data_IF_550000775691
#
_entry.id   IF_550000775691
#
_cell.length_a   1.000
_cell.length_b   1.000
_cell.length_c   1.000
_cell.angle_alpha   90.00
_cell.angle_beta   90.00
_cell.angle_gamma   90.00
#
_symmetry.space_group_name_H-M   'P 1'
#
loop_
_entity.id
_entity.type
_entity.pdbx_description
1 polymer ?
#
# COMPACT_ATOMS: atom_id res chain seq x y z
N UNK A 1 -7.67 -6.63 12.99
CA UNK A 1 -6.36 -5.43 12.97
C UNK A 1 -5.64 -6.86 11.74
N UNK A 2 -6.17 -6.40 10.42
CA UNK A 2 -5.57 -7.18 8.98
C UNK A 2 -4.12 -6.85 8.67
N UNK A 3 -3.63 -8.20 8.31
CA UNK A 3 -1.92 -7.91 8.04
C UNK A 3 -2.11 -8.51 6.08
N UNK A 4 -1.74 -7.59 5.35
CA UNK A 4 -1.33 -7.41 3.78
C UNK A 4 0.09 -7.04 3.60
N UNK A 5 0.00 -8.03 2.72
CA UNK A 5 1.24 -8.05 2.32
C UNK A 5 1.75 -7.03 0.84
N UNK A 6 2.41 -6.16 0.35
CA UNK A 6 2.22 -5.01 0.01
C UNK A 6 3.58 -4.99 -1.05
N UNK A 7 3.64 -5.11 -2.18
CA UNK A 7 4.94 -4.68 -2.93
C UNK A 7 5.26 -3.09 -3.80
N UNK A 8 6.14 -2.81 -2.83
CA UNK A 8 6.02 -1.13 -3.50
C UNK A 8 7.79 -1.20 -4.48
N UNK A 9 6.95 -0.66 -5.50
CA UNK A 9 7.26 -0.21 -6.71
C UNK A 9 8.07 1.29 -6.21
N UNK A 10 9.21 1.99 -5.99
CA UNK A 10 9.02 3.12 -5.72
C UNK A 10 9.79 3.80 -7.19
N UNK A 11 9.76 5.22 -7.08
CA UNK A 11 10.41 6.02 -8.57
C UNK A 11 9.30 5.46 -9.93
N UNK A 12 8.57 5.71 -9.60
CA UNK A 12 7.30 5.25 -10.72
C UNK A 12 6.76 6.67 -11.02
N UNK A 13 6.61 7.19 -12.38
CA UNK A 13 5.99 8.36 -13.01
C UNK A 13 4.45 8.26 -12.57
N UNK A 14 3.76 7.14 -12.59
CA UNK A 14 2.31 6.93 -12.16
C UNK A 14 2.48 6.12 -11.69
N UNK A 15 1.79 6.65 -9.93
CA UNK A 15 1.05 5.96 -8.65
C UNK A 15 -0.09 5.38 -9.27
N UNK A 16 0.12 3.74 -8.63
CA UNK A 16 -1.12 3.06 -9.27
C UNK A 16 -1.17 2.11 -8.02
N UNK A 17 -2.40 1.46 -7.25
CA UNK A 17 -2.27 0.50 -6.52
C UNK A 17 -3.17 -0.52 -7.70
N UNK A 18 -2.77 -1.46 -7.93
CA UNK A 18 -2.93 -3.36 -8.63
C UNK A 18 -2.35 -4.30 -7.56
N UNK A 19 -3.78 -5.55 -7.29
CA UNK A 19 -3.96 -6.60 -6.83
C UNK A 19 -3.42 -7.80 -8.05
N UNK A 20 -2.46 -8.59 -7.83
CA UNK A 20 -2.04 -9.82 -8.25
C UNK A 20 -2.51 -10.69 -7.07
N UNK A 21 -2.36 -11.81 -7.76
CA UNK A 21 -2.12 -12.93 -7.09
C UNK A 21 -1.49 -13.33 -6.25
N UNK A 22 -0.55 -12.76 -5.67
CA UNK A 22 0.53 -13.02 -4.69
C UNK A 22 0.45 -11.97 -3.64
N UNK A 23 -0.06 -10.58 -4.07
CA UNK A 23 -0.37 -9.88 -3.02
C UNK A 23 -0.81 -8.17 -3.68
N UNK A 24 -0.35 -7.14 -3.12
CA UNK A 24 -0.96 -6.13 -3.79
C UNK A 24 0.44 -4.84 -3.89
N UNK A 25 0.52 -4.49 -5.29
CA UNK A 25 1.42 -3.91 -5.55
C UNK A 25 1.01 -2.71 -5.95
N UNK A 26 2.08 -1.94 -5.27
CA UNK A 26 2.01 -0.46 -4.99
C UNK A 26 2.82 0.43 -5.82
N UNK A 27 2.63 1.43 -6.43
CA UNK A 27 4.07 1.97 -7.16
C UNK A 27 3.42 3.58 -6.64
N UNK A 28 4.95 4.13 -6.30
CA UNK A 28 4.86 5.16 -5.73
C UNK A 28 6.14 5.97 -6.23
N UNK A 29 5.74 7.32 -6.35
CA UNK A 29 6.56 7.98 -6.70
C UNK A 29 7.65 8.46 -6.10
N UNK A 30 7.01 8.65 -4.74
CA UNK A 30 8.56 8.78 -3.92
C UNK A 30 9.77 7.77 -4.22
N UNK A 31 10.74 8.03 -3.68
CA UNK A 31 12.11 7.26 -3.47
C UNK A 31 11.84 6.53 -2.31
N UNK A 32 12.09 5.52 -1.74
CA UNK A 32 12.54 4.73 -0.41
C UNK A 32 13.63 5.40 0.58
N UNK A 33 13.37 6.26 -0.10
CA UNK A 33 14.99 7.24 0.48
C UNK A 33 14.30 8.12 2.25
N UNK A 34 14.63 7.77 3.10
CA UNK A 34 14.28 8.23 4.27
C UNK A 34 13.12 8.22 4.96
N UNK A 35 12.33 6.99 4.12
CA UNK A 35 10.95 6.86 4.61
C UNK A 35 9.92 7.34 4.27
N UNK A 36 10.47 8.29 2.75
CA UNK A 36 9.22 9.01 1.84
C UNK A 36 8.27 8.17 1.73
N UNK A 37 8.56 6.83 0.93
CA UNK A 37 8.13 5.89 0.27
C UNK A 37 7.18 5.31 1.71
N UNK A 38 7.36 5.09 2.43
CA UNK A 38 6.25 4.65 3.89
C UNK A 38 5.20 5.51 3.90
N UNK A 39 5.63 7.13 4.02
CA UNK A 39 4.49 8.04 4.57
C UNK A 39 3.28 8.06 2.77
N UNK A 40 3.97 7.71 2.15
CA UNK A 40 3.25 7.89 0.66
C UNK A 40 2.29 6.76 0.58
N UNK A 41 2.78 5.57 0.75
CA UNK A 41 1.87 4.67 0.79
C UNK A 41 1.02 4.46 2.10
N UNK A 42 1.08 5.13 3.01
CA UNK A 42 0.18 4.85 4.08
C UNK A 42 -0.45 6.23 3.89
N UNK A 43 -0.36 7.45 3.73
CA UNK A 43 -1.14 8.23 3.11
C UNK A 43 -1.93 7.90 1.58
N UNK A 44 -2.15 6.94 0.80
CA UNK A 44 -2.45 6.34 -0.70
C UNK A 44 -3.52 5.31 -0.17
N UNK A 45 -2.89 4.39 0.69
CA UNK A 45 -3.52 3.25 1.62
C UNK A 45 -4.88 4.28 2.52
N UNK A 46 -4.12 5.10 3.05
CA UNK A 46 -5.53 5.56 3.86
C UNK A 46 -6.64 6.40 3.34
N UNK A 47 -6.57 6.97 2.09
CA UNK A 47 -6.91 7.72 1.24
C UNK A 47 -8.05 6.86 0.39
N UNK A 48 -6.94 5.76 0.13
CA UNK A 48 -7.94 4.68 -0.76
C UNK A 48 -9.10 4.06 0.05
N UNK A 49 -8.78 3.95 1.53
CA UNK A 49 -9.36 2.49 2.10
C UNK A 49 -10.18 3.37 2.96
N UNK A 50 -9.71 5.22 3.49
CA UNK A 50 -10.62 5.55 4.73
C UNK A 50 -10.69 5.19 5.89
N UNK A 51 -9.35 4.29 6.04
CA UNK A 51 -9.28 3.84 7.47
C UNK A 51 -7.87 4.31 7.97
N UNK A 52 -7.40 3.74 8.92
CA UNK A 52 -5.73 4.14 9.60
C UNK A 52 -5.19 2.29 8.90
N UNK A 53 -3.69 3.00 8.73
CA UNK A 53 -2.83 2.41 7.54
C UNK A 53 -1.54 1.99 8.73
N UNK A 54 -0.92 1.08 9.31
CA UNK A 54 0.05 0.86 9.70
C UNK A 54 1.78 0.34 9.34
N UNK A 55 2.36 0.28 9.07
CA UNK A 55 3.85 -0.29 8.51
C UNK A 55 4.11 -1.30 9.77
N UNK A 56 3.91 -2.60 9.36
CA UNK A 56 4.16 -3.58 10.60
C UNK A 56 5.88 -3.75 10.08
N UNK A 57 5.74 -4.56 8.71
CA UNK A 57 7.22 -5.02 8.34
C UNK A 57 7.38 -4.31 7.02
N UNK A 58 8.91 -4.40 6.77
CA UNK A 58 9.59 -4.42 5.36
C UNK A 58 9.90 -2.86 5.77
N UNK A 59 10.30 -2.09 6.47
CA UNK A 59 10.66 -0.38 6.51
C UNK A 59 11.98 -0.32 5.50
N UNK A 60 12.80 -0.96 5.15
CA UNK A 60 13.82 -1.70 4.35
C UNK A 60 13.78 -2.40 3.27
N UNK A 61 12.68 -2.79 2.86
CA UNK A 61 12.40 -3.94 1.66
C UNK A 61 11.42 -3.11 1.24
N UNK A 62 11.49 -3.72 -0.44
CA UNK A 62 10.66 -3.29 -1.40
C UNK A 62 9.01 -3.92 -0.80
N UNK A 63 9.40 -5.35 0.01
CA UNK A 63 8.37 -5.76 0.31
C UNK A 63 7.89 -5.24 1.64
N UNK A 64 6.39 -5.28 2.32
CA UNK A 64 6.27 -4.71 3.15
C UNK A 64 4.87 -5.46 3.80
N UNK A 65 4.65 -5.63 4.88
CA UNK A 65 3.61 -5.82 5.72
C UNK A 65 3.03 -4.76 6.31
N UNK A 66 1.51 -4.20 5.92
CA UNK A 66 1.04 -3.28 6.42
C UNK A 66 -0.19 -4.04 6.99
N UNK A 67 -0.71 -3.31 8.19
CA UNK A 67 -1.52 -3.42 9.32
C UNK A 67 -2.59 -2.59 8.81
N UNK A 68 -3.84 -2.64 8.39
CA UNK A 68 -4.93 -2.06 8.02
C UNK A 68 -5.83 -2.26 9.00
N UNK A 69 -6.60 -1.06 9.82
CA UNK A 69 -7.78 -1.22 10.30
C UNK A 69 -9.28 -0.85 10.29
N UNK A 70 -9.37 -1.84 8.62
CA UNK A 70 -10.60 -1.52 8.35
C UNK A 70 -11.34 -2.77 7.52
N UNK A 71 -12.42 -2.74 7.17
CA UNK A 71 -13.03 -4.08 7.10
C UNK A 71 -12.39 -4.66 5.94
N UNK A 72 -12.55 -6.09 5.52
CA UNK A 72 -11.90 -6.52 4.15
C UNK A 72 -12.85 -6.87 3.13
N UNK A 73 -13.93 -5.75 3.17
CA UNK A 73 -15.22 -5.88 2.57
C UNK A 73 -15.07 -4.53 0.89
N UNK A 74 -14.61 -3.70 2.21
CA UNK A 74 -14.25 -1.91 1.20
C UNK A 74 -12.79 -2.07 0.97
N UNK A 75 -11.70 -2.92 1.42
CA UNK A 75 -10.69 -3.08 0.82
C UNK A 75 -11.13 -3.43 -0.60
N UNK A 76 -11.63 -5.06 -0.69
CA UNK A 76 -12.10 -5.42 -2.26
C UNK A 76 -12.68 -4.65 -3.22
N UNK A 77 -13.53 -3.70 -2.72
CA UNK A 77 -14.75 -3.16 -3.37
C UNK A 77 -13.91 -1.62 -4.04
N UNK A 78 -12.74 -0.98 -3.37
CA UNK A 78 -11.64 0.06 -3.57
C UNK A 78 -10.84 -0.61 -4.70
N UNK A 79 -10.22 -1.69 -4.14
CA UNK A 79 -9.50 -2.48 -4.69
C UNK A 79 -10.22 -2.88 -6.65
N UNK A 80 -11.00 -3.21 -6.30
CA UNK A 80 -11.59 -3.60 -8.01
C UNK A 80 -12.45 -1.95 -8.59
N UNK A 81 -12.44 -0.93 -8.09
CA UNK A 81 -12.10 0.30 -8.81
C UNK A 81 -10.97 0.86 -9.17
N UNK A 82 -10.19 0.46 -8.58
CA UNK A 82 -8.57 0.81 -9.26
C UNK A 82 -8.38 0.02 -10.47
N UNK A 83 -9.12 0.58 -11.48
CA UNK A 83 -8.38 0.28 -13.14
C UNK A 83 -7.71 0.70 -13.28
#
# INVERSE_FOLDING_TARGET
>A
MQELHVHVVCKSSRPRIERTADGIKVWLQSAPEKGKANKELIERLSDALGCDVLLLSGSKSREKTVGVQCTQNELEEKLSSVK
#
